data_IF_772368961340
#
_entry.id   IF_772368961340
#
_cell.length_a   1.000
_cell.length_b   1.000
_cell.length_c   1.000
_cell.angle_alpha   90.00
_cell.angle_beta   90.00
_cell.angle_gamma   90.00
#
_symmetry.space_group_name_H-M   'P 1'
#
loop_
_entity.id
_entity.type
_entity.pdbx_description
1 polymer ?
#
# COMPACT_ATOMS: atom_id res chain seq x y z
N UNK A 1 -7.58 4.86 -42.01
CA UNK A 1 -8.38 5.75 -41.66
C UNK A 1 -9.35 5.43 -40.25
N UNK A 2 -9.70 4.53 -39.99
CA UNK A 2 -9.98 3.95 -38.75
C UNK A 2 -8.47 4.05 -37.08
N UNK A 3 -7.24 2.73 -37.98
CA UNK A 3 -6.59 3.01 -36.93
C UNK A 3 -5.72 4.34 -36.76
N UNK A 4 -5.81 5.60 -37.73
CA UNK A 4 -4.57 6.51 -37.77
C UNK A 4 -6.05 7.85 -36.65
N UNK A 5 -7.24 7.29 -36.28
CA UNK A 5 -8.11 7.89 -35.79
C UNK A 5 -8.21 7.66 -34.24
N UNK A 6 -7.68 6.54 -34.18
CA UNK A 6 -7.75 5.25 -33.15
C UNK A 6 -6.33 5.89 -32.23
N UNK A 7 -5.38 5.88 -33.20
CA UNK A 7 -3.84 6.55 -32.32
C UNK A 7 -4.28 8.02 -31.80
N UNK A 8 -4.75 8.94 -32.81
CA UNK A 8 -5.00 10.48 -32.78
C UNK A 8 -5.61 9.97 -31.34
N UNK A 9 -6.66 9.68 -31.34
CA UNK A 9 -7.82 9.75 -30.00
C UNK A 9 -6.79 8.78 -28.67
N UNK A 10 -5.94 8.31 -28.64
CA UNK A 10 -4.60 7.49 -27.62
C UNK A 10 -4.22 8.69 -27.37
N UNK A 11 -3.21 9.44 -28.61
CA UNK A 11 -2.37 10.57 -28.22
C UNK A 11 -3.19 11.72 -27.26
N UNK A 12 -4.24 12.15 -27.56
CA UNK A 12 -4.83 13.14 -27.13
C UNK A 12 -5.17 12.49 -25.51
N UNK A 13 -5.53 11.78 -25.32
CA UNK A 13 -5.79 11.45 -23.57
C UNK A 13 -4.48 10.99 -22.75
N UNK A 14 -3.38 11.29 -23.56
CA UNK A 14 -2.32 10.93 -23.04
C UNK A 14 -1.82 12.26 -22.89
N UNK A 15 -1.70 13.23 -23.67
CA UNK A 15 -1.41 14.94 -23.65
C UNK A 15 -2.34 15.13 -22.24
N UNK A 16 -3.65 15.07 -22.22
CA UNK A 16 -4.58 15.63 -21.18
C UNK A 16 -4.04 14.79 -19.71
N UNK A 17 -3.81 13.49 -20.16
CA UNK A 17 -3.41 12.95 -18.79
C UNK A 17 -2.06 14.06 -18.15
N UNK A 18 -1.03 13.66 -18.31
CA UNK A 18 -0.13 14.42 -17.94
C UNK A 18 0.09 16.09 -17.95
N UNK A 19 -1.20 17.01 -18.69
CA UNK A 19 -1.49 18.01 -18.35
C UNK A 19 -2.18 18.22 -16.68
N UNK A 20 -2.92 17.16 -16.45
CA UNK A 20 -3.82 16.63 -15.51
C UNK A 20 -3.00 16.77 -14.13
N UNK A 21 -1.60 15.65 -14.50
CA UNK A 21 -0.83 15.03 -14.16
C UNK A 21 -0.04 16.86 -13.36
N UNK A 22 0.70 17.22 -13.98
CA UNK A 22 0.58 18.47 -13.87
C UNK A 22 0.14 19.59 -13.30
N UNK A 23 -1.41 19.73 -13.33
CA UNK A 23 -2.07 20.21 -12.49
C UNK A 23 -2.34 19.41 -11.08
N UNK A 24 -2.26 18.62 -10.90
CA UNK A 24 -2.65 17.95 -9.62
C UNK A 24 -1.10 17.71 -8.81
N UNK A 25 -0.54 17.69 -8.89
CA UNK A 25 1.39 18.39 -8.47
C UNK A 25 1.77 19.47 -8.97
N UNK A 26 1.46 19.93 -8.81
CA UNK A 26 1.17 22.06 -8.79
C UNK A 26 2.64 21.85 -9.65
N UNK A 27 2.73 21.12 -10.78
CA UNK A 27 3.72 21.21 -11.57
C UNK A 27 3.88 21.33 -12.77
N UNK A 28 5.36 21.12 -13.60
CA UNK A 28 4.98 21.10 -15.20
C UNK A 28 4.29 19.24 -15.11
N UNK A 29 3.72 19.33 -16.73
CA UNK A 29 3.17 18.13 -17.64
C UNK A 29 4.21 17.15 -17.23
N UNK A 30 5.58 17.13 -17.29
CA UNK A 30 6.62 16.45 -17.67
C UNK A 30 7.00 15.57 -16.28
N UNK A 31 6.51 16.93 -15.27
CA UNK A 31 7.55 16.64 -13.50
C UNK A 31 6.13 15.74 -12.80
N UNK A 32 4.89 16.15 -13.26
CA UNK A 32 3.34 15.76 -12.45
C UNK A 32 3.16 14.41 -12.86
N UNK A 33 3.26 13.50 -14.38
CA UNK A 33 3.65 12.23 -14.76
C UNK A 33 4.46 11.61 -14.13
N UNK A 34 5.63 12.18 -14.43
CA UNK A 34 6.89 11.36 -13.23
C UNK A 34 6.31 11.13 -12.13
N UNK A 35 5.48 12.06 -11.07
CA UNK A 35 5.68 12.23 -9.69
C UNK A 35 4.39 11.13 -9.62
N UNK A 36 2.79 10.97 -10.80
CA UNK A 36 2.21 10.19 -10.55
C UNK A 36 2.43 8.78 -10.89
N UNK A 37 3.18 8.22 -11.37
CA UNK A 37 3.83 7.09 -12.10
C UNK A 37 4.46 7.07 -10.76
N UNK A 38 6.07 7.43 -9.89
CA UNK A 38 6.06 7.15 -8.98
C UNK A 38 5.67 7.02 -7.44
N UNK A 39 4.22 7.59 -7.67
CA UNK A 39 2.99 7.00 -6.61
C UNK A 39 2.63 5.98 -6.66
N UNK A 40 2.68 5.90 -8.38
CA UNK A 40 1.62 4.68 -8.58
C UNK A 40 2.78 3.36 -8.13
N UNK A 41 4.15 3.44 -8.35
CA UNK A 41 4.93 2.40 -8.19
C UNK A 41 4.81 2.21 -6.43
N UNK A 42 5.33 3.18 -6.02
CA UNK A 42 5.08 3.18 -4.31
C UNK A 42 3.96 2.18 -3.89
N UNK A 43 2.77 2.73 -3.77
CA UNK A 43 1.60 2.02 -3.80
C UNK A 43 1.91 0.59 -3.99
N UNK A 44 2.22 0.49 -5.18
CA UNK A 44 2.28 -0.61 -5.47
C UNK A 44 2.97 -1.98 -4.77
N UNK A 45 4.27 -1.46 -4.70
CA UNK A 45 5.48 -1.60 -3.71
C UNK A 45 5.10 -2.33 -2.47
N UNK A 46 4.47 -1.09 -1.88
CA UNK A 46 4.17 -1.27 -0.15
C UNK A 46 2.81 -2.09 -0.24
N UNK A 47 1.57 -2.15 -1.09
CA UNK A 47 0.48 -3.27 -1.21
C UNK A 47 0.93 -4.76 -1.32
N UNK A 48 2.42 -5.22 -1.84
CA UNK A 48 2.70 -6.32 -2.27
C UNK A 48 3.08 -6.66 -1.40
N UNK A 49 4.07 -5.56 -0.74
CA UNK A 49 4.92 -6.18 0.46
C UNK A 49 4.09 -6.11 1.81
N UNK A 50 2.48 -5.64 1.94
CA UNK A 50 2.00 -5.86 2.99
C UNK A 50 1.01 -7.36 2.65
N UNK A 51 1.37 -7.45 1.59
CA UNK A 51 -0.09 -9.02 1.22
C UNK A 51 0.99 -9.75 1.74
N UNK A 52 2.26 -9.86 1.21
CA UNK A 52 3.45 -10.90 1.20
C UNK A 52 3.68 -11.03 3.08
N UNK A 53 3.48 -9.86 4.20
CA UNK A 53 3.79 -10.06 5.08
C UNK A 53 2.31 -10.80 6.02
N UNK A 54 1.82 -9.68 5.51
CA UNK A 54 0.35 -10.42 6.38
C UNK A 54 -0.23 -12.43 5.90
N UNK A 55 0.11 -12.57 5.30
CA UNK A 55 0.53 -14.12 4.05
C UNK A 55 1.41 -14.43 5.83
N UNK A 56 2.39 -14.36 5.41
CA UNK A 56 3.73 -14.83 6.50
C UNK A 56 3.49 -14.80 7.91
N UNK A 57 2.57 -14.12 8.08
CA UNK A 57 1.97 -13.48 9.72
C UNK A 57 1.01 -14.67 9.59
N UNK A 58 -0.10 -14.74 8.82
CA UNK A 58 -1.43 -15.79 8.44
C UNK A 58 -0.99 -17.42 8.82
N UNK A 59 0.14 -18.05 8.34
CA UNK A 59 1.40 -18.80 8.47
C UNK A 59 1.64 -19.09 9.55
N UNK A 60 2.23 -18.52 10.43
CA UNK A 60 3.06 -18.03 11.80
C UNK A 60 1.79 -18.48 12.68
N UNK A 61 0.77 -18.00 12.96
CA UNK A 61 -0.12 -17.90 13.72
C UNK A 61 -0.78 -19.34 14.10
N UNK A 62 -0.98 -19.71 12.19
CA UNK A 62 -2.04 -20.97 12.34
C UNK A 62 -1.44 -22.03 13.13
N UNK A 63 -2.26 -22.62 13.81
CA UNK A 63 -2.53 -23.66 14.58
C UNK A 63 -2.20 -24.90 14.07
N UNK A 64 -1.23 -25.90 14.76
CA UNK A 64 -1.50 -27.05 14.09
C UNK A 64 -2.52 -28.23 14.36
N UNK A 65 -3.77 -28.32 13.51
CA UNK A 65 -4.90 -29.23 14.28
C UNK A 65 -4.02 -30.39 15.27
N UNK A 66 -4.52 -30.59 16.64
CA UNK A 66 -4.41 -32.00 17.49
C UNK A 66 -4.56 -32.71 16.67
N UNK A 67 -3.65 -33.46 16.00
CA UNK A 67 -3.70 -34.95 15.90
C UNK A 67 -4.39 -35.57 16.98
N UNK A 68 -5.39 -36.09 16.99
CA UNK A 68 -6.46 -36.85 18.06
C UNK A 68 -5.20 -37.97 19.13
N UNK A 69 -4.84 -37.91 20.20
CA UNK A 69 -3.89 -38.94 20.80
C UNK A 69 -4.91 -40.20 20.88
N UNK A 70 -4.33 -41.25 20.36
CA UNK A 70 -4.62 -42.99 20.28
C UNK A 70 -4.54 -43.12 21.29
N UNK A 71 -5.87 -43.52 22.19
CA UNK A 71 -5.73 -44.78 23.72
C UNK A 71 -4.86 -45.89 23.07
N UNK A 72 -4.28 -46.18 24.21
CA UNK A 72 -3.05 -47.38 24.12
C UNK A 72 -4.53 -48.96 24.49
N UNK A 73 -5.24 -48.36 25.04
CA UNK A 73 -6.45 -49.16 25.26
C UNK A 73 -7.59 -49.86 23.79
N UNK A 74 -7.52 -49.04 22.48
CA UNK A 74 -8.98 -49.19 21.76
C UNK A 74 -9.02 -50.43 21.05
N UNK A 75 -10.06 -50.71 20.53
CA UNK A 75 -10.01 -52.31 19.77
C UNK A 75 -9.71 -52.17 18.75
N UNK A 76 -8.95 -53.00 17.84
CA UNK A 76 -8.36 -53.48 16.84
C UNK A 76 -8.89 -52.91 15.23
N UNK A 77 -10.90 -52.87 15.52
CA UNK A 77 -11.15 -51.96 14.51
C UNK A 77 -11.75 -50.75 14.57
N UNK A 78 -11.26 -50.19 15.83
CA UNK A 78 -11.01 -48.71 15.58
C UNK A 78 -10.13 -48.11 15.85
N UNK A 79 -9.00 -48.79 16.28
CA UNK A 79 -7.91 -48.53 15.88
C UNK A 79 -7.46 -48.35 14.44
N UNK A 80 -7.99 -48.99 13.57
CA UNK A 80 -7.74 -48.61 11.70
C UNK A 80 -8.57 -47.54 11.27
N UNK A 81 -9.98 -47.64 11.95
CA UNK A 81 -10.62 -46.36 11.59
C UNK A 81 -9.91 -44.66 12.72
N UNK A 82 -9.39 -45.14 13.04
CA UNK A 82 -8.92 -43.63 13.93
C UNK A 82 -7.67 -43.72 13.08
N UNK A 83 -6.83 -44.59 12.56
CA UNK A 83 -5.69 -44.60 12.06
C UNK A 83 -5.51 -43.95 10.45
N UNK A 84 -6.81 -44.52 9.91
CA UNK A 84 -7.49 -43.98 8.76
C UNK A 84 -8.10 -42.62 8.46
N UNK A 85 -8.32 -42.05 9.40
CA UNK A 85 -8.65 -40.90 9.59
C UNK A 85 -7.51 -39.43 10.09
N UNK A 86 -6.25 -40.35 10.58
CA UNK A 86 -5.09 -39.75 11.02
C UNK A 86 -4.46 -39.22 9.78
N UNK A 87 -4.52 -40.52 9.05
CA UNK A 87 -3.61 -40.37 7.43
C UNK A 87 -4.46 -39.34 6.63
N UNK A 88 -5.91 -39.10 6.81
CA UNK A 88 -6.56 -38.35 5.93
C UNK A 88 -6.36 -37.06 6.28
N UNK A 89 -5.98 -36.38 8.10
CA UNK A 89 -5.96 -34.89 8.02
C UNK A 89 -4.65 -34.87 8.08
N UNK A 90 -3.52 -35.71 8.20
CA UNK A 90 -2.06 -35.26 7.68
C UNK A 90 -2.08 -34.96 6.30
N UNK A 91 -2.58 -35.79 5.52
CA UNK A 91 -2.41 -35.60 3.51
C UNK A 91 -3.28 -34.09 3.45
N UNK A 92 -4.42 -33.94 3.93
CA UNK A 92 -5.29 -32.42 4.18
C UNK A 92 -4.25 -31.83 4.42
N UNK A 93 -3.68 -31.78 5.71
CA UNK A 93 -2.20 -30.47 6.54
C UNK A 93 -1.36 -30.56 5.41
N UNK A 94 -0.93 -31.79 5.09
CA UNK A 94 0.46 -31.39 3.96
C UNK A 94 0.14 -30.68 2.75
N UNK A 95 -1.45 -30.69 1.93
CA UNK A 95 -1.92 -30.04 0.60
C UNK A 95 -2.03 -28.81 0.96
N UNK A 96 -2.61 -28.31 2.34
CA UNK A 96 -2.52 -26.94 2.73
C UNK A 96 -1.19 -26.39 2.77
N UNK A 97 -0.13 -26.83 3.51
CA UNK A 97 1.30 -26.09 3.61
C UNK A 97 1.87 -26.17 2.63
N UNK A 98 1.57 -27.12 1.38
CA UNK A 98 2.08 -26.78 -0.12
C UNK A 98 1.50 -25.93 -0.30
N UNK A 99 0.31 -26.06 -0.79
CA UNK A 99 -0.45 -24.17 -1.50
C UNK A 99 -0.39 -22.87 -0.94
N UNK A 100 0.25 -23.03 0.38
CA UNK A 100 0.51 -21.87 1.54
C UNK A 100 1.51 -21.47 0.75
N UNK A 101 3.10 -22.40 0.88
CA UNK A 101 3.69 -22.18 0.24
C UNK A 101 3.60 -21.35 -1.39
N UNK A 102 3.19 -21.93 -2.01
CA UNK A 102 3.10 -21.21 -3.38
C UNK A 102 2.80 -20.13 -2.88
N UNK A 103 1.60 -19.41 -2.61
CA UNK A 103 0.93 -18.65 -2.53
C UNK A 103 1.92 -17.69 -1.74
N UNK A 104 3.37 -17.63 -1.02
CA UNK A 104 3.73 -17.17 -0.42
C UNK A 104 4.77 -16.88 -1.59
N UNK A 105 5.32 -17.94 -1.64
CA UNK A 105 6.41 -17.59 -3.01
C UNK A 105 6.09 -16.51 -4.45
N UNK A 106 5.00 -16.72 -4.98
CA UNK A 106 3.79 -16.12 -5.47
C UNK A 106 3.94 -14.42 -4.99
N UNK A 107 3.61 -14.60 -4.02
CA UNK A 107 3.46 -13.19 -3.29
C UNK A 107 4.93 -12.22 -3.18
N UNK A 108 5.93 -12.97 -2.64
CA UNK A 108 7.51 -12.59 -2.65
C UNK A 108 7.75 -12.32 -3.85
N UNK A 109 7.69 -13.06 -5.03
CA UNK A 109 7.90 -12.89 -6.52
C UNK A 109 7.49 -11.68 -7.29
N UNK A 110 6.16 -11.14 -6.60
CA UNK A 110 5.31 -10.17 -6.97
C UNK A 110 5.88 -8.92 -6.66
N UNK A 111 6.33 -9.16 -4.87
CA UNK A 111 6.61 -7.67 -4.14
C UNK A 111 8.32 -7.37 -5.04
N UNK A 112 8.95 -8.51 -5.16
CA UNK A 112 10.54 -8.44 -5.99
C UNK A 112 10.12 -8.15 -7.22
N UNK A 113 9.36 -8.35 -8.01
CA UNK A 113 8.61 -7.19 -9.39
C UNK A 113 8.38 -5.80 -9.06
N UNK A 114 8.09 -5.16 -8.45
CA UNK A 114 7.42 -4.12 -8.07
C UNK A 114 8.64 -3.73 -7.04
N UNK A 115 9.57 -4.15 -6.86
CA UNK A 115 10.67 -3.50 -5.73
C UNK A 115 11.42 -3.21 -7.07
N UNK A 116 12.00 -4.50 -8.06
CA UNK A 116 12.79 -4.22 -8.88
C UNK A 116 12.51 -3.00 -9.91
N UNK A 117 11.21 -2.56 -10.56
CA UNK A 117 10.90 -1.98 -10.82
C UNK A 117 10.87 -0.42 -10.68
N UNK A 118 10.38 -0.26 -9.28
CA UNK A 118 10.74 0.95 -8.69
C UNK A 118 11.54 1.44 -8.37
N UNK A 119 13.12 0.80 -8.02
CA UNK A 119 14.73 0.78 -8.02
C UNK A 119 15.08 1.38 -9.70
N UNK A 120 14.58 0.60 -10.86
CA UNK A 120 14.97 0.89 -12.25
C UNK A 120 14.30 2.28 -12.28
N UNK A 121 13.18 2.57 -12.00
CA UNK A 121 12.34 3.41 -12.75
C UNK A 121 12.83 4.95 -11.71
N UNK A 122 13.23 4.70 -10.45
CA UNK A 122 13.73 5.72 -9.39
C UNK A 122 15.12 5.76 -10.11
N UNK A 123 16.30 5.09 -10.33
CA UNK A 123 17.38 5.01 -10.62
C UNK A 123 17.69 5.27 -12.41
N UNK A 124 16.32 5.15 -13.10
CA UNK A 124 16.47 5.87 -14.77
C UNK A 124 17.17 6.93 -14.85
N UNK A 125 18.37 6.77 -15.39
CA UNK A 125 18.96 8.07 -15.60
C UNK A 125 18.41 9.35 -16.46
N UNK A 126 18.70 10.33 -16.01
CA UNK A 126 18.19 11.21 -16.83
C UNK A 126 17.34 12.38 -15.99
N UNK A 127 16.10 11.57 -16.02
CA UNK A 127 14.81 12.33 -15.04
C UNK A 127 14.57 12.50 -13.66
N UNK A 128 14.81 11.18 -13.40
CA UNK A 128 14.85 11.22 -11.36
C UNK A 128 16.50 12.40 -11.39
N UNK A 129 17.65 12.25 -11.64
CA UNK A 129 18.44 13.57 -11.51
C UNK A 129 18.06 14.94 -11.75
N UNK A 130 17.47 14.81 -13.55
CA UNK A 130 16.88 16.50 -13.13
C UNK A 130 15.81 17.08 -12.55
N UNK A 131 15.26 16.06 -12.23
CA UNK A 131 13.72 15.90 -11.43
C UNK A 131 14.15 15.34 -10.03
N UNK A 132 15.30 15.74 -9.47
CA UNK A 132 15.74 15.35 -8.22
C UNK A 132 14.80 15.68 -7.20
N UNK A 133 14.12 14.92 -6.20
CA UNK A 133 13.41 15.16 -5.48
C UNK A 133 14.34 15.79 -4.39
N UNK A 134 14.55 16.54 -4.75
CA UNK A 134 15.27 18.12 -3.49
C UNK A 134 14.40 18.57 -2.58
N UNK A 135 14.09 17.17 -1.71
CA UNK A 135 12.99 17.68 -0.79
C UNK A 135 11.90 18.48 -0.66
N UNK A 136 11.02 17.88 -1.24
CA UNK A 136 9.69 17.98 -1.32
C UNK A 136 9.08 17.11 0.05
N UNK A 137 9.45 16.86 1.19
CA UNK A 137 9.69 17.62 2.33
C UNK A 137 9.99 19.05 2.37
N UNK A 138 9.54 19.97 1.68
CA UNK A 138 9.38 20.96 0.93
C UNK A 138 8.85 22.22 2.32
N UNK A 139 9.63 23.10 2.58
CA UNK A 139 9.43 24.14 3.82
C UNK A 139 7.86 24.38 4.01
N UNK A 140 7.12 24.05 2.88
CA UNK A 140 5.70 24.12 3.09
C UNK A 140 4.77 23.72 4.54
N UNK A 141 5.78 23.24 5.34
CA UNK A 141 5.05 22.95 6.74
C UNK A 141 4.67 24.13 7.02
N UNK A 142 4.71 25.46 6.37
CA UNK A 142 4.46 27.21 7.32
C UNK A 142 2.94 27.47 6.09
N UNK A 143 2.77 26.50 4.84
CA UNK A 143 1.34 27.32 3.81
C UNK A 143 0.60 26.44 3.92
N UNK A 144 0.35 25.35 4.93
CA UNK A 144 -1.20 24.70 5.59
C UNK A 144 -1.35 25.01 7.38
N UNK A 145 -1.09 26.45 7.29
CA UNK A 145 -1.73 26.60 9.13
C UNK A 145 -3.63 26.01 8.92
N UNK A 146 -3.79 25.20 9.59
CA UNK A 146 -4.78 24.72 9.78
C UNK A 146 -5.19 26.15 10.79
N UNK A 147 -5.70 26.99 10.38
CA UNK A 147 -6.21 28.80 10.67
C UNK A 147 -7.59 28.96 9.95
N UNK A 148 -7.73 28.71 8.91
CA UNK A 148 -8.58 28.81 7.91
C UNK A 148 -9.79 28.02 7.78
N UNK A 149 -9.86 26.90 8.25
CA UNK A 149 -10.93 25.65 9.14
C UNK A 149 -11.31 26.25 10.32
N UNK A 150 -12.12 27.28 10.78
CA UNK A 150 -12.53 27.65 11.79
C UNK A 150 -13.81 26.32 12.90
N UNK A 151 -13.18 25.28 12.43
CA UNK A 151 -14.05 24.09 12.61
C UNK A 151 -13.35 22.78 13.14
N UNK A 152 -12.30 23.18 14.22
CA UNK A 152 -12.08 21.50 14.75
C UNK A 152 -11.07 21.66 15.70
N UNK A 153 -12.69 22.47 16.61
CA UNK A 153 -12.40 22.77 17.76
C UNK A 153 -13.43 22.24 18.64
N UNK A 154 -13.47 20.90 19.00
CA UNK A 154 -13.48 19.94 20.30
C UNK A 154 -13.04 18.54 20.15
N UNK A 155 -12.44 18.26 21.01
CA UNK A 155 -11.83 17.41 22.02
C UNK A 155 -10.58 17.08 22.52
N UNK A 156 -9.88 17.85 22.75
CA UNK A 156 -8.79 17.83 23.67
C UNK A 156 -8.65 19.32 24.09
N UNK A 157 -8.90 19.30 25.57
CA UNK A 157 -9.11 20.53 26.12
C UNK A 157 -7.46 21.10 26.52
N UNK A 158 -7.07 22.15 26.08
CA UNK A 158 -6.28 23.29 26.48
C UNK A 158 -6.97 25.13 26.68
N UNK A 159 -7.24 25.25 27.13
CA UNK A 159 -7.54 26.95 27.26
C UNK A 159 -6.52 27.64 26.76
N UNK A 160 -6.51 28.24 25.36
CA UNK A 160 -5.74 29.65 24.73
C UNK A 160 -6.46 30.46 25.23
N UNK A 161 -6.80 31.42 25.98
CA UNK A 161 -7.69 32.71 26.11
C UNK A 161 -7.44 33.33 24.95
N UNK A 162 -8.69 33.70 24.55
CA UNK A 162 -8.95 34.68 23.44
C UNK A 162 -8.56 36.22 23.96
N UNK A 163 -7.28 36.89 23.14
CA UNK A 163 -7.05 38.28 23.71
C UNK A 163 -7.83 38.48 22.82
N UNK A 164 -9.37 39.69 22.73
CA UNK A 164 -10.12 39.93 21.88
C UNK A 164 -9.57 41.22 21.67
N UNK A 165 -9.71 42.12 20.46
CA UNK A 165 -9.54 42.92 20.25
C UNK A 165 -10.47 43.62 20.44
N UNK A 166 -9.34 44.91 21.29
CA UNK A 166 -10.15 46.19 21.83
C UNK A 166 -10.25 46.73 20.69
N UNK A 167 -11.15 47.31 19.93
CA UNK A 167 -11.32 48.85 19.41
C UNK A 167 -11.23 50.19 20.56
N UNK A 168 -10.67 50.83 20.65
CA UNK A 168 -10.38 51.73 21.08
C UNK A 168 -9.78 52.86 20.33
N UNK A 169 -11.03 53.54 19.66
CA UNK A 169 -11.30 54.71 19.41
C UNK A 169 -11.50 55.60 20.56
N UNK A 170 -10.99 56.52 20.97
CA UNK A 170 -11.60 57.68 21.41
C UNK A 170 -10.32 58.64 21.46
N UNK A 171 -10.98 60.27 20.86
CA UNK A 171 -10.34 61.40 21.35
C UNK A 171 -9.10 61.61 22.32
N UNK A 172 -8.73 62.80 22.20
CA UNK A 172 -8.16 64.08 22.01
C UNK A 172 -7.33 65.05 21.20
#
# INVERSE_FOLDING_TARGET
>A
MKEIYDDHCTFMKYEQHRINAGIKWDTTPDQGEYWEDLCNLVIGVTDALHNYELKRLELSIEVTPEIPSVSEYLLKSEYKKCEKRRKEIALKLAEKKREDTEILEELYSNYNKYEGTFIAAYYRDEIGLAFQPCAIMDDRLLKRCATDNGNLDTHYGYHINKKGCRDDSDSE
#
